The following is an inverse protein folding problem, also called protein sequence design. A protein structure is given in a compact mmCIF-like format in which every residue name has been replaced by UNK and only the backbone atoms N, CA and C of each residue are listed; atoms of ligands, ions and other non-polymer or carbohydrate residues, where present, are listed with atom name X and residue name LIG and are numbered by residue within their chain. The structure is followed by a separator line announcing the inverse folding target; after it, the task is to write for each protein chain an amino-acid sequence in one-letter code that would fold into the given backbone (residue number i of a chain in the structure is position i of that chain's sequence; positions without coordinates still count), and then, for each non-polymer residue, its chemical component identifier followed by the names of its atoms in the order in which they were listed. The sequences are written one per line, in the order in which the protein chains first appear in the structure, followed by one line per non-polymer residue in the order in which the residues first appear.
data_IF_953163041056
#
_entry.id   IF_953163041056
#
_cell.length_a   1.000
_cell.length_b   1.000
_cell.length_c   1.000
_cell.angle_alpha   90.00
_cell.angle_beta   90.00
_cell.angle_gamma   90.00
#
_symmetry.space_group_name_H-M   'P 1'
#
loop_
_entity.id
_entity.type
_entity.pdbx_description
1 polymer ?
#
# COMPACT_ATOMS: atom_id res chain seq x y z
N UNK A 1 -12.91 22.33 7.39
CA UNK A 1 -11.60 21.25 6.62
C UNK A 1 -12.75 20.53 6.09
N UNK A 2 -12.11 20.52 4.75
CA UNK A 2 -12.35 19.20 3.79
C UNK A 2 -12.04 18.20 4.18
N UNK A 3 -12.03 17.11 3.78
CA UNK A 3 -11.67 15.80 4.21
C UNK A 3 -11.05 15.49 3.09
N UNK A 4 -9.61 15.23 3.00
CA UNK A 4 -9.41 14.38 1.34
C UNK A 4 -9.65 12.85 1.37
N UNK A 5 -10.41 12.41 1.16
CA UNK A 5 -10.48 11.23 0.59
C UNK A 5 -9.45 10.72 -0.17
N UNK A 6 -8.36 10.66 0.30
CA UNK A 6 -7.12 10.05 -0.59
C UNK A 6 -7.40 8.47 -0.90
N UNK A 7 -6.78 7.71 -2.01
CA UNK A 7 -7.05 6.62 -2.30
C UNK A 7 -5.05 5.81 -2.38
N UNK A 8 -4.63 5.50 -1.13
CA UNK A 8 -3.94 4.53 -0.95
C UNK A 8 -3.38 3.17 -1.45
N UNK A 9 -2.49 3.01 -2.16
CA UNK A 9 -2.46 1.54 -1.93
C UNK A 9 -1.28 1.11 -1.04
N UNK A 10 -0.92 -0.06 -0.87
CA UNK A 10 -0.01 -0.63 0.14
C UNK A 10 0.09 -1.90 -0.72
N UNK A 11 1.75 -2.15 -0.90
CA UNK A 11 2.22 -3.26 -1.86
C UNK A 11 2.84 -3.96 -0.64
N UNK A 12 2.56 -5.05 -0.10
CA UNK A 12 3.14 -5.77 1.08
C UNK A 12 2.47 -5.50 2.42
N UNK A 13 1.49 -6.87 2.47
CA UNK A 13 0.57 -6.56 3.35
C UNK A 13 1.04 -7.60 4.62
N UNK A 14 2.74 -7.86 4.95
CA UNK A 14 3.05 -8.24 5.89
C UNK A 14 2.61 -7.46 7.33
N UNK A 15 3.55 -7.59 8.25
CA UNK A 15 3.33 -6.83 9.63
C UNK A 15 3.11 -5.27 9.53
N UNK A 16 4.30 -5.26 8.78
CA UNK A 16 3.85 -3.62 8.56
C UNK A 16 2.78 -3.04 7.77
N UNK A 17 3.08 -3.12 6.82
CA UNK A 17 1.83 -3.16 5.48
C UNK A 17 0.63 -3.34 6.23
N UNK A 18 0.38 -4.23 6.84
CA UNK A 18 -0.75 -4.49 7.58
C UNK A 18 -1.33 -3.57 8.26
N UNK A 19 0.02 -3.51 9.61
CA UNK A 19 -0.68 -2.58 10.66
C UNK A 19 -0.97 -1.18 9.83
N UNK A 20 0.06 -0.88 8.99
CA UNK A 20 -0.46 0.78 8.40
C UNK A 20 -2.03 0.76 7.61
N UNK A 21 -2.05 -0.75 7.07
CA UNK A 21 -3.52 -0.83 6.48
C UNK A 21 -4.33 -0.38 7.32
N UNK A 22 -4.11 -0.95 8.50
CA UNK A 22 -5.43 -1.32 9.50
C UNK A 22 -5.36 0.45 9.73
N UNK A 23 -4.13 1.07 10.75
CA UNK A 23 -4.60 2.05 10.93
C UNK A 23 -4.51 3.52 10.24
N UNK A 24 -4.81 3.10 8.97
CA UNK A 24 -5.12 4.60 7.68
C UNK A 24 -6.71 4.07 7.65
N UNK A 25 -7.04 2.54 7.49
CA UNK A 25 -8.63 2.35 6.96
C UNK A 25 -9.72 2.73 8.45
N UNK A 26 -9.08 2.74 9.64
CA UNK A 26 -9.99 3.00 10.81
C UNK A 26 -9.47 4.12 11.29
N UNK A 27 -8.41 4.97 11.40
CA UNK A 27 -8.15 6.08 11.42
C UNK A 27 -8.94 7.71 10.85
N UNK A 28 -8.55 7.00 9.70
CA UNK A 28 -8.79 8.39 8.25
C UNK A 28 -9.74 8.27 7.78
N UNK A 29 -9.99 8.72 6.90
CA UNK A 29 -11.07 8.89 5.48
C UNK A 29 -10.26 8.26 4.46
N UNK A 30 -9.29 7.62 4.32
CA UNK A 30 -8.89 7.01 3.45
C UNK A 30 -9.59 5.66 2.62
N UNK A 31 -9.21 5.49 1.53
CA UNK A 31 -9.36 4.65 1.32
C UNK A 31 -8.51 3.43 0.89
N UNK A 32 -8.39 2.56 1.35
CA UNK A 32 -6.93 1.82 1.18
C UNK A 32 -7.53 0.71 0.64
N UNK A 33 -6.11 0.41 -0.71
CA UNK A 33 -6.03 -1.10 -1.29
C UNK A 33 -5.11 -1.29 -1.01
N UNK A 34 -4.98 -2.89 -0.89
CA UNK A 34 -3.44 -3.37 -0.95
C UNK A 34 -3.04 -4.61 -2.11
N UNK A 35 -1.92 -4.94 -1.97
CA UNK A 35 -1.66 -6.42 -2.76
C UNK A 35 -0.34 -6.99 -2.00
N UNK A 36 -0.18 -8.18 -2.26
CA UNK A 36 0.86 -8.95 -1.79
C UNK A 36 0.65 -10.42 -2.37
N UNK A 37 1.66 -10.89 -2.51
CA UNK A 37 1.76 -11.73 -3.35
C UNK A 37 1.09 -12.98 -3.34
N UNK A 38 1.41 -13.20 -1.46
CA UNK A 38 0.52 -14.17 -0.96
C UNK A 38 -1.13 -14.04 -0.73
N UNK A 39 -1.35 -14.74 -1.64
CA UNK A 39 -3.02 -14.63 -2.06
C UNK A 39 -4.43 -14.90 -0.73
N UNK A 40 -3.67 -15.53 -0.11
CA UNK A 40 -4.29 -15.61 1.41
C UNK A 40 -3.97 -14.12 2.27
N UNK A 41 -2.76 -13.63 2.36
CA UNK A 41 -2.89 -12.49 2.86
C UNK A 41 -3.45 -11.24 2.45
N UNK A 42 -4.34 -11.25 1.36
CA UNK A 42 -4.75 -10.46 0.86
C UNK A 42 -6.36 -10.95 0.89
N UNK A 43 -6.46 -12.24 0.67
CA UNK A 43 -8.12 -12.46 1.36
C UNK A 43 -8.45 -11.92 2.38
N UNK A 44 -7.62 -12.59 3.52
CA UNK A 44 -7.44 -12.36 4.96
C UNK A 44 -7.67 -10.54 5.25
N UNK A 45 -7.09 -10.02 4.54
CA UNK A 45 -7.04 -8.25 4.69
C UNK A 45 -8.12 -7.83 4.34
N UNK A 46 -8.84 -8.51 3.16
CA UNK A 46 -10.23 -8.08 2.64
C UNK A 46 -11.44 -8.66 3.87
N UNK A 47 -11.20 -10.13 4.00
CA UNK A 47 -12.47 -10.08 4.83
C UNK A 47 -12.44 -9.26 6.39
N UNK A 48 -11.44 -8.92 6.65
CA UNK A 48 -11.05 -8.59 7.90
C UNK A 48 -11.58 -6.58 8.00
N UNK A 49 -11.34 -6.53 6.75
CA UNK A 49 -12.02 -5.37 6.16
C UNK A 49 -10.49 -3.94 6.69
N UNK A 50 -9.08 -4.91 6.58
CA UNK A 50 -8.05 -4.08 6.70
C UNK A 50 -7.96 -3.11 5.54
N UNK A 51 -8.22 -3.67 4.42
CA UNK A 51 -8.32 -3.29 2.95
C UNK A 51 -9.57 -3.00 2.38
N UNK A 52 -10.05 -1.79 2.00
CA UNK A 52 -11.73 -2.03 1.09
C UNK A 52 -11.47 -2.74 0.00
N UNK A 53 -10.30 -3.17 -0.91
CA UNK A 53 -10.56 -3.99 -2.22
C UNK A 53 -8.75 -4.07 -2.62
N UNK A 54 -8.72 -4.87 -3.30
CA UNK A 54 -7.14 -5.25 -4.21
C UNK A 54 -7.23 -4.52 -4.76
N UNK A 55 -5.78 -4.35 -4.83
CA UNK A 55 -5.00 -3.02 -5.44
C UNK A 55 -5.14 -3.53 -6.56
N UNK A 56 -5.48 -2.93 -7.74
CA UNK A 56 -5.65 -3.63 -9.21
C UNK A 56 -5.03 -2.56 -10.26
N UNK A 57 -5.55 -0.93 -9.90
CA UNK A 57 -5.23 0.24 -10.74
C UNK A 57 -4.84 1.17 -10.16
N UNK A 58 -3.22 0.85 -10.37
CA UNK A 58 -1.94 2.21 -9.75
C UNK A 58 -2.32 3.68 -9.64
N UNK A 59 -3.23 3.71 -11.15
CA UNK A 59 -2.90 4.86 -11.15
C UNK A 59 -4.26 6.00 -11.05
N UNK A 60 -5.07 5.01 -10.57
CA UNK A 60 -6.12 5.73 -9.28
C UNK A 60 -5.51 6.58 -7.96
N UNK A 61 -4.18 6.08 -7.69
CA UNK A 61 -3.69 6.13 -6.24
C UNK A 61 -3.27 7.30 -6.04
N UNK A 62 -3.60 8.17 -5.06
CA UNK A 62 -2.65 9.71 -4.55
C UNK A 62 -1.56 9.24 -3.97
N UNK A 63 -1.27 7.94 -3.08
CA UNK A 63 -0.21 7.86 -2.48
C UNK A 63 -0.09 6.48 -2.67
N UNK A 64 1.29 5.85 -3.36
CA UNK A 64 1.51 4.20 -3.11
C UNK A 64 2.62 4.22 -2.16
N UNK A 65 1.96 3.13 -1.00
CA UNK A 65 3.67 2.76 -0.11
C UNK A 65 3.78 1.82 -0.34
N UNK A 66 4.62 1.44 -0.70
CA UNK A 66 5.34 0.19 -0.94
C UNK A 66 6.76 -0.68 0.34
N UNK A 67 5.99 -2.08 1.51
CA UNK A 67 6.62 -2.46 2.50
C UNK A 67 7.09 -3.99 1.83
N UNK A 68 8.09 -3.79 1.36
CA UNK A 68 8.64 -5.07 0.57
C UNK A 68 10.31 -5.19 1.11
N UNK A 69 10.78 -6.15 1.14
CA UNK A 69 12.27 -5.88 0.89
C UNK A 69 12.86 -4.65 -0.13
N UNK A 70 14.14 -4.61 0.53
CA UNK A 70 14.80 -3.40 0.00
C UNK A 70 14.74 -3.33 -1.82
N UNK A 71 15.45 -4.99 -2.43
CA UNK A 71 15.89 -5.41 -3.53
C UNK A 71 14.08 -4.98 -4.14
N UNK A 72 13.27 -5.76 -3.82
CA UNK A 72 12.06 -5.95 -4.23
C UNK A 72 11.16 -4.80 -4.46
N UNK A 73 11.62 -3.71 -3.61
CA UNK A 73 10.99 -2.55 -3.68
C UNK A 73 10.84 -1.49 -4.91
N UNK A 74 12.32 -1.50 -5.02
CA UNK A 74 13.05 -1.32 -6.10
C UNK A 74 12.84 -1.74 -7.65
N UNK A 75 12.68 -2.90 -7.79
CA UNK A 75 11.71 -3.46 -8.63
C UNK A 75 10.54 -3.61 -8.86
N UNK A 76 9.77 -3.47 -7.71
CA UNK A 76 8.47 -2.91 -7.87
C UNK A 76 8.06 -1.47 -8.34
N UNK A 77 9.06 -0.72 -7.70
CA UNK A 77 8.62 0.73 -8.12
C UNK A 77 9.28 1.29 -9.50
N UNK A 78 10.34 0.74 -10.00
CA UNK A 78 10.90 0.63 -11.66
C UNK A 78 9.74 0.21 -12.54
N UNK A 79 9.68 -1.02 -12.34
CA UNK A 79 8.76 -1.81 -12.60
C UNK A 79 7.01 -1.02 -13.29
N UNK A 80 6.49 -0.10 -12.11
CA UNK A 80 5.23 -0.09 -12.47
C UNK A 80 5.38 1.80 -12.09
N UNK A 81 6.28 2.48 -12.36
CA UNK A 81 6.71 4.06 -12.40
C UNK A 81 5.69 4.47 -13.02
N UNK A 82 5.55 3.59 -14.53
CA UNK A 82 4.59 4.87 -15.44
C UNK A 82 3.20 4.62 -15.61
N UNK A 83 2.69 3.36 -14.60
CA UNK A 83 1.68 3.10 -14.01
C UNK A 83 1.10 4.39 -13.66
N UNK A 84 1.52 5.11 -12.54
CA UNK A 84 1.35 5.82 -11.21
C UNK A 84 1.16 7.07 -12.07
N UNK A 85 0.01 7.78 -11.81
CA UNK A 85 -0.70 9.04 -11.57
C UNK A 85 0.35 9.96 -11.62
N UNK A 86 0.21 11.12 -12.38
CA UNK A 86 1.40 12.57 -12.15
C UNK A 86 0.85 12.64 -10.50
N UNK A 87 1.92 13.22 -9.83
CA UNK A 87 1.48 13.68 -8.55
C UNK A 87 1.33 12.35 -7.54
N UNK A 88 1.52 11.19 -8.03
CA UNK A 88 1.09 10.41 -6.60
C UNK A 88 2.55 10.04 -5.98
N UNK A 89 2.19 10.42 -4.48
CA UNK A 89 3.23 10.14 -3.33
C UNK A 89 3.64 8.52 -3.43
N UNK A 90 5.22 8.02 -3.51
CA UNK A 90 5.36 7.20 -3.06
C UNK A 90 6.22 6.99 -2.25
N UNK A 91 6.21 5.92 -1.22
CA UNK A 91 7.12 5.63 0.28
C UNK A 91 6.97 4.61 0.30
N UNK A 92 8.57 4.95 0.62
CA UNK A 92 9.37 3.14 0.62
C UNK A 92 9.51 2.75 2.56
N UNK A 93 8.63 2.05 2.95
CA UNK A 93 8.82 1.94 4.27
C UNK A 93 9.96 0.68 4.23
N UNK A 94 10.48 -0.18 3.98
CA UNK A 94 11.31 -1.39 3.58
C UNK A 94 12.28 -1.43 4.38
N UNK A 95 12.74 -0.29 4.17
CA UNK A 95 14.16 0.15 4.93
C UNK A 95 14.53 0.08 6.14
N UNK A 96 13.00 0.40 6.90
CA UNK A 96 13.14 0.52 7.97
C UNK A 96 13.84 -1.13 8.94
N UNK A 97 13.81 -2.02 8.40
CA UNK A 97 14.43 -3.06 9.09
C UNK A 97 15.92 -2.66 9.47
N UNK A 98 16.41 -2.88 8.82
CA UNK A 98 17.29 -3.14 9.32
C UNK A 98 18.05 -3.50 10.15
N UNK A 99 18.33 -3.29 10.41
CA UNK A 99 18.89 -3.91 10.83
C UNK A 99 20.01 -4.21 11.43
N UNK A 100 20.21 -3.39 11.26
CA UNK A 100 21.05 -4.40 11.67
C UNK A 100 21.36 -4.26 11.76
#
# INVERSE_FOLDING_TARGET
MERMNQKVGIVGLGLIGASLAKALSHRTDCTVYGLDIDRCTVEMALAEGTIAAELTDLGQLDVLIVALFPQATVEYIQENAEKLRKGCLVMDICGVKKQV
#
